data_IF_272159420190
#
_entry.id   IF_272159420190
#
_cell.length_a   1.000
_cell.length_b   1.000
_cell.length_c   1.000
_cell.angle_alpha   90.00
_cell.angle_beta   90.00
_cell.angle_gamma   90.00
#
_symmetry.space_group_name_H-M   'P 1'
#
loop_
_entity.id
_entity.type
_entity.pdbx_description
1 polymer ?
#
# COMPACT_ATOMS: atom_id res chain seq x y z
N UNK A 1 -20.81 -27.82 -7.15
CA UNK A 1 -19.73 -26.58 -7.16
C UNK A 1 -20.63 -25.41 -7.79
N UNK A 2 -20.80 -24.32 -6.80
CA UNK A 2 -21.66 -23.63 -6.90
C UNK A 2 -20.51 -21.88 -7.07
N UNK A 3 -20.89 -21.84 -8.48
CA UNK A 3 -20.14 -20.55 -8.97
C UNK A 3 -20.31 -19.45 -7.74
N UNK A 4 -19.15 -18.78 -7.39
CA UNK A 4 -18.96 -17.66 -6.58
C UNK A 4 -19.08 -17.18 -7.25
N UNK A 5 -19.90 -16.16 -7.22
CA UNK A 5 -20.04 -14.86 -7.59
C UNK A 5 -19.33 -14.03 -7.91
N UNK A 6 -18.97 -13.52 -9.20
CA UNK A 6 -17.82 -12.56 -9.26
C UNK A 6 -17.70 -11.35 -8.68
N UNK A 7 -17.16 -11.07 -7.91
CA UNK A 7 -17.06 -10.00 -7.06
C UNK A 7 -15.95 -8.99 -8.08
N UNK A 8 -16.24 -8.18 -8.73
CA UNK A 8 -15.27 -7.50 -9.22
C UNK A 8 -14.19 -6.77 -8.13
N UNK A 9 -13.56 -7.68 -7.88
CA UNK A 9 -12.48 -6.56 -7.23
C UNK A 9 -11.76 -5.70 -8.86
N UNK A 10 -11.83 -4.43 -8.58
CA UNK A 10 -11.23 -3.42 -9.33
C UNK A 10 -9.74 -3.68 -8.73
N UNK A 11 -8.88 -4.04 -9.83
CA UNK A 11 -7.82 -3.94 -9.41
C UNK A 11 -6.96 -2.59 -9.35
N UNK A 12 -6.26 -2.87 -8.10
CA UNK A 12 -5.88 -1.82 -8.12
C UNK A 12 -4.81 -1.25 -8.91
N UNK A 13 -5.71 -0.80 -10.14
CA UNK A 13 -5.11 0.15 -11.37
C UNK A 13 -4.03 1.22 -10.81
N UNK A 14 -2.94 0.65 -10.87
CA UNK A 14 -1.24 1.58 -10.75
C UNK A 14 -1.50 2.55 -11.39
N UNK A 15 -2.37 2.33 -12.45
CA UNK A 15 -2.57 3.34 -13.37
C UNK A 15 -3.30 4.77 -13.21
N UNK A 16 -4.65 4.33 -11.99
CA UNK A 16 -4.96 5.83 -11.64
C UNK A 16 -4.74 6.48 -10.22
N UNK A 17 -4.41 7.57 -11.11
CA UNK A 17 -4.05 8.88 -10.11
C UNK A 17 -4.53 8.73 -9.38
N UNK A 18 -4.33 8.75 -7.73
CA UNK A 18 -4.60 9.26 -6.64
C UNK A 18 -5.44 10.24 -5.92
N UNK A 19 -6.53 10.19 -5.54
CA UNK A 19 -7.06 10.99 -5.24
C UNK A 19 -7.39 11.61 -4.21
N UNK A 20 -7.28 12.63 -3.54
CA UNK A 20 -7.58 13.54 -1.83
C UNK A 20 -9.05 14.07 -1.62
N UNK A 21 -9.61 13.05 -0.91
CA UNK A 21 -10.76 14.43 -0.74
C UNK A 21 -9.71 15.85 0.42
N UNK A 22 -10.46 16.85 -0.13
CA UNK A 22 -10.15 18.29 1.01
C UNK A 22 -10.85 18.75 1.81
N UNK A 23 -10.45 18.54 2.92
CA UNK A 23 -11.47 19.43 4.16
C UNK A 23 -10.76 20.33 4.52
N UNK A 24 -11.72 21.52 5.05
CA UNK A 24 -11.28 22.45 5.52
C UNK A 24 -11.64 22.71 6.89
N UNK A 25 -11.10 23.08 7.64
CA UNK A 25 -11.79 23.76 9.10
C UNK A 25 -11.41 25.01 10.07
N UNK A 26 -12.24 25.72 10.46
CA UNK A 26 -12.34 26.90 11.16
C UNK A 26 -12.91 26.57 12.38
N UNK A 27 -12.32 27.51 13.30
CA UNK A 27 -13.51 27.89 14.94
C UNK A 27 -14.04 29.10 14.75
N UNK A 28 -15.57 29.24 14.74
CA UNK A 28 -16.23 30.38 14.27
C UNK A 28 -16.00 32.09 15.26
N UNK A 29 -15.43 31.96 16.03
CA UNK A 29 -14.83 33.27 15.77
C UNK A 29 -13.03 33.89 15.75
N UNK A 30 -12.72 32.91 14.47
CA UNK A 30 -11.73 32.98 14.51
C UNK A 30 -11.43 33.66 12.93
N UNK A 31 -10.02 34.39 11.61
CA UNK A 31 -10.76 34.96 10.59
C UNK A 31 -10.87 33.97 9.61
N UNK A 32 -12.30 33.44 9.50
CA UNK A 32 -12.71 32.36 8.66
C UNK A 32 -12.56 32.94 7.15
N UNK A 33 -11.99 34.18 6.57
CA UNK A 33 -11.90 34.50 5.32
C UNK A 33 -10.87 33.84 4.96
N UNK A 34 -9.75 33.43 5.89
CA UNK A 34 -8.25 32.65 5.59
C UNK A 34 -8.21 31.39 4.84
N UNK A 35 -9.36 30.88 4.91
CA UNK A 35 -9.87 29.65 4.28
C UNK A 35 -9.96 29.63 2.35
N UNK A 36 -10.57 30.84 2.12
CA UNK A 36 -10.72 30.75 0.65
C UNK A 36 -8.97 30.63 -0.12
N UNK A 37 -7.94 31.50 0.71
CA UNK A 37 -6.93 31.23 -0.08
C UNK A 37 -5.98 30.11 0.24
N UNK A 38 -6.21 29.26 1.17
CA UNK A 38 -6.00 28.02 1.93
C UNK A 38 -6.24 27.01 1.17
N UNK A 39 -7.88 27.39 0.35
CA UNK A 39 -8.30 26.65 -0.39
C UNK A 39 -7.84 26.09 -1.52
N UNK A 40 -7.52 27.14 -2.10
CA UNK A 40 -6.87 27.69 -3.75
C UNK A 40 -5.19 27.21 -3.35
N UNK A 41 -4.44 27.36 -2.61
CA UNK A 41 -3.58 26.58 -2.47
C UNK A 41 -3.39 25.61 -2.29
N UNK A 42 -3.84 24.49 -1.49
CA UNK A 42 -3.84 23.61 -1.43
C UNK A 42 -4.48 22.36 -2.49
N UNK A 43 -5.45 23.25 -3.42
CA UNK A 43 -5.61 22.75 -4.69
C UNK A 43 -4.59 22.94 -5.45
N UNK A 44 -3.70 23.67 -5.75
CA UNK A 44 -2.84 23.64 -6.48
C UNK A 44 -1.79 22.92 -5.90
N UNK A 45 -1.20 22.84 -4.68
CA UNK A 45 -0.15 22.07 -4.04
C UNK A 45 -0.44 20.17 -4.47
N UNK A 46 -2.09 20.01 -4.50
CA UNK A 46 -2.29 18.61 -4.66
C UNK A 46 -2.41 18.22 -6.41
N UNK A 47 -2.58 19.78 -6.67
CA UNK A 47 -2.36 19.18 -8.41
C UNK A 47 -1.23 19.63 -9.40
N UNK A 48 -0.53 20.42 -8.31
CA UNK A 48 1.11 20.39 -8.73
C UNK A 48 2.11 18.88 -8.45
N UNK A 49 1.43 18.30 -7.02
CA UNK A 49 2.19 17.21 -7.31
C UNK A 49 1.79 15.96 -8.07
N UNK A 50 0.53 16.16 -8.61
CA UNK A 50 -0.23 15.42 -10.08
C UNK A 50 -0.74 14.61 -9.45
N UNK A 51 -1.47 14.88 -8.36
CA UNK A 51 -2.67 13.73 -7.68
C UNK A 51 -3.90 14.58 -8.49
N UNK A 52 -4.98 14.20 -7.98
CA UNK A 52 -6.48 14.69 -8.16
C UNK A 52 -7.33 15.02 -6.75
N UNK A 53 -7.98 15.28 -7.08
CA UNK A 53 -9.00 15.99 -6.10
C UNK A 53 -10.65 15.80 -5.75
N UNK A 54 -10.90 16.36 -5.06
CA UNK A 54 -12.70 16.32 -4.27
C UNK A 54 -12.64 17.11 -3.32
N UNK A 55 -13.46 17.72 -3.69
CA UNK A 55 -14.00 18.88 -2.39
C UNK A 55 -15.47 19.47 -2.17
N UNK A 56 -15.95 19.20 -1.53
CA UNK A 56 -17.20 19.98 -0.91
C UNK A 56 -17.09 21.23 -1.50
N UNK A 57 -17.96 21.45 -1.74
CA UNK A 57 -18.50 23.16 -2.60
C UNK A 57 -18.56 23.83 -1.29
N UNK A 58 -17.77 25.17 -1.66
CA UNK A 58 -17.67 25.76 -0.81
C UNK A 58 -18.46 26.88 0.02
N UNK A 59 -19.93 26.83 -1.45
CA UNK A 59 -21.57 27.80 -0.88
C UNK A 59 -22.12 26.71 0.44
N UNK A 60 -21.82 25.52 0.29
CA UNK A 60 -22.69 24.72 1.68
C UNK A 60 -22.60 25.29 2.81
N UNK A 61 -20.95 25.96 3.06
CA UNK A 61 -20.65 26.07 4.57
C UNK A 61 -20.02 27.61 4.46
N UNK A 62 -19.79 27.52 5.99
CA UNK A 62 -19.84 29.37 5.88
C UNK A 62 -17.66 29.10 5.58
N UNK A 63 -17.78 30.29 5.23
CA UNK A 63 -16.23 30.28 4.14
C UNK A 63 -15.76 28.53 3.57
N UNK A 64 -16.69 27.60 3.42
CA UNK A 64 -16.24 26.23 2.73
C UNK A 64 -15.05 25.68 3.98
N UNK A 65 -16.10 25.87 4.72
CA UNK A 65 -15.23 24.74 6.52
C UNK A 65 -16.10 24.34 6.76
N UNK A 66 -15.38 23.51 7.81
CA UNK A 66 -16.13 23.13 9.02
C UNK A 66 -16.13 23.67 9.88
N UNK A 67 -16.87 24.55 10.80
CA UNK A 67 -16.84 25.09 12.24
C UNK A 67 -17.64 24.66 12.82
N UNK A 68 -18.60 23.97 12.74
CA UNK A 68 -19.69 23.46 13.88
C UNK A 68 -19.91 21.59 13.76
N UNK A 69 -20.64 21.44 14.56
CA UNK A 69 -21.07 19.37 14.27
C UNK A 69 -21.98 19.44 13.49
N UNK A 70 -22.62 20.31 13.02
CA UNK A 70 -23.80 20.02 11.79
C UNK A 70 -22.88 20.29 10.57
N UNK A 71 -22.33 21.05 10.12
CA UNK A 71 -21.06 21.08 9.12
C UNK A 71 -20.33 19.91 9.17
N UNK A 72 -19.74 19.30 10.33
CA UNK A 72 -19.39 18.22 10.09
C UNK A 72 -20.36 17.15 9.92
N UNK A 73 -21.06 16.66 10.17
CA UNK A 73 -22.34 16.14 9.47
C UNK A 73 -22.83 16.05 8.33
N UNK A 74 -22.32 17.09 7.63
CA UNK A 74 -22.58 17.42 6.14
C UNK A 74 -21.55 17.38 5.33
N UNK A 75 -20.46 17.31 5.91
CA UNK A 75 -19.20 16.41 5.31
C UNK A 75 -18.97 15.44 5.25
N UNK A 76 -19.48 14.66 6.32
CA UNK A 76 -19.45 12.96 7.01
C UNK A 76 -20.39 12.41 5.99
N UNK A 77 -21.65 12.68 5.61
CA UNK A 77 -22.34 12.54 4.37
C UNK A 77 -21.94 12.84 3.27
N UNK A 78 -21.12 14.04 2.54
CA UNK A 78 -20.41 14.12 1.45
C UNK A 78 -19.25 13.10 1.40
N UNK A 79 -18.65 12.97 2.05
CA UNK A 79 -17.87 11.62 2.23
C UNK A 79 -18.15 10.17 2.00
N UNK A 80 -19.56 10.28 2.59
CA UNK A 80 -20.09 9.13 2.43
C UNK A 80 -20.56 8.97 0.81
N UNK A 81 -20.97 9.70 0.63
CA UNK A 81 -21.81 9.88 -1.13
C UNK A 81 -20.72 9.96 -2.19
N UNK A 82 -18.89 9.91 -1.80
CA UNK A 82 -18.37 9.76 -2.68
C UNK A 82 -17.25 8.83 -2.28
N UNK A 83 -17.89 7.52 -1.53
CA UNK A 83 -17.19 6.60 -1.45
C UNK A 83 -16.46 5.91 -2.28
N UNK A 84 -14.90 5.44 -2.18
CA UNK A 84 -14.70 4.91 -3.47
C UNK A 84 -13.85 6.17 -4.41
N UNK A 85 -14.63 6.88 -4.38
CA UNK A 85 -13.73 7.77 -5.69
C UNK A 85 -12.73 8.87 -4.75
N UNK A 86 -11.76 8.71 -3.87
CA UNK A 86 -11.01 9.38 -3.13
C UNK A 86 -9.94 7.96 -1.95
N UNK A 87 -8.71 7.95 -2.37
CA UNK A 87 -7.82 7.42 -1.52
C UNK A 87 -7.55 7.72 -0.22
N UNK A 88 -7.63 9.04 0.16
CA UNK A 88 -7.47 9.76 1.59
C UNK A 88 -7.71 11.35 1.85
N UNK A 89 -8.05 11.49 3.09
CA UNK A 89 -8.41 12.82 3.65
C UNK A 89 -7.28 13.39 3.66
N UNK A 90 -7.00 14.77 2.92
CA UNK A 90 -6.57 16.20 3.77
C UNK A 90 -7.01 17.09 4.38
N UNK A 91 -6.68 16.90 5.67
CA UNK A 91 -7.09 17.86 6.82
C UNK A 91 -6.70 19.07 7.05
N UNK A 92 -7.19 19.83 6.24
CA UNK A 92 -6.08 21.50 6.41
C UNK A 92 -6.90 22.59 7.15
N UNK A 93 -5.86 22.71 8.38
CA UNK A 93 -6.21 23.83 9.43
C UNK A 93 -5.39 24.88 9.04
N UNK A 94 -6.20 25.48 8.32
CA UNK A 94 -5.68 27.22 7.76
C UNK A 94 -5.73 27.83 9.01
N UNK A 95 -6.31 28.12 10.13
CA UNK A 95 -6.56 28.49 11.37
C UNK A 95 -6.83 27.06 12.41
N UNK A 96 -7.16 27.78 13.73
CA UNK A 96 -7.29 27.08 14.46
C UNK A 96 -8.36 26.38 14.21
N UNK A 97 -8.62 25.34 14.56
CA UNK A 97 -10.34 24.22 14.38
C UNK A 97 -10.88 24.06 15.11
N UNK A 98 -12.20 23.68 14.85
CA UNK A 98 -13.36 22.79 15.52
C UNK A 98 -13.39 21.73 16.10
N UNK A 99 -12.65 21.10 16.98
CA UNK A 99 -12.74 19.95 17.54
C UNK A 99 -13.95 18.78 17.57
N UNK A 100 -15.30 19.51 17.25
CA UNK A 100 -16.48 18.70 17.37
C UNK A 100 -16.60 18.95 15.91
N UNK A 101 -16.18 19.72 14.85
CA UNK A 101 -16.34 19.43 13.75
C UNK A 101 -15.87 18.81 12.90
N UNK A 102 -14.42 19.04 13.45
CA UNK A 102 -13.25 17.90 12.96
C UNK A 102 -13.62 17.01 13.40
N UNK A 103 -14.40 15.99 13.95
CA UNK A 103 -14.08 14.55 14.88
C UNK A 103 -15.50 14.07 14.45
N UNK A 104 -16.71 14.67 13.83
CA UNK A 104 -17.58 14.37 13.52
C UNK A 104 -17.51 14.24 11.89
N UNK A 105 -16.55 14.98 11.33
CA UNK A 105 -16.64 15.23 10.12
C UNK A 105 -15.88 13.31 9.58
N UNK A 106 -14.81 13.16 10.33
CA UNK A 106 -14.01 12.43 10.44
C UNK A 106 -13.68 11.30 10.74
N UNK A 107 -14.71 11.10 11.98
CA UNK A 107 -14.36 9.52 12.49
C UNK A 107 -14.60 8.24 11.87
N UNK A 108 -15.68 8.18 10.45
CA UNK A 108 -15.52 7.35 9.99
C UNK A 108 -15.40 7.38 8.40
N UNK A 109 -14.21 8.02 7.98
CA UNK A 109 -13.88 8.22 6.88
C UNK A 109 -13.51 7.20 6.52
N UNK A 110 -13.33 5.62 7.08
CA UNK A 110 -12.77 4.67 6.66
C UNK A 110 -11.27 4.80 5.60
N UNK A 111 -10.65 5.69 5.41
CA UNK A 111 -9.17 6.05 4.81
C UNK A 111 -8.37 6.70 5.48
N UNK A 112 -7.09 6.75 5.32
CA UNK A 112 -6.14 8.03 5.97
C UNK A 112 -6.53 9.07 5.79
N UNK A 113 -6.15 9.75 6.79
CA UNK A 113 -5.99 11.74 7.65
C UNK A 113 -5.30 11.47 7.42
N UNK A 114 -4.64 12.71 6.47
CA UNK A 114 -3.14 13.72 6.37
C UNK A 114 -3.63 15.26 7.65
N UNK A 115 -3.22 15.27 8.76
CA UNK A 115 -3.58 16.39 9.51
C UNK A 115 -2.39 17.86 9.31
N UNK A 116 -3.10 18.43 8.45
CA UNK A 116 -1.99 19.91 8.26
C UNK A 116 -2.28 21.03 8.80
N UNK A 117 -0.91 21.83 9.50
CA UNK A 117 -1.71 23.03 9.53
C UNK A 117 -0.92 24.45 9.05
N UNK A 118 -1.50 25.60 8.45
CA UNK A 118 -0.73 26.37 7.99
C UNK A 118 0.32 27.27 9.29
N UNK A 119 1.61 27.37 9.13
CA UNK A 119 2.60 28.27 9.90
C UNK A 119 1.60 30.01 9.97
N UNK A 120 1.81 30.44 11.03
CA UNK A 120 1.31 31.75 11.01
C UNK A 120 2.87 32.62 10.23
N UNK A 121 2.06 33.88 9.86
CA UNK A 121 3.37 34.70 8.87
C UNK A 121 3.70 35.27 10.10
N UNK A 122 4.94 35.81 10.18
CA UNK A 122 5.78 36.40 10.84
C UNK A 122 5.69 38.06 10.54
N UNK A 123 5.08 38.89 11.88
CA UNK A 123 4.50 40.28 12.49
C UNK A 123 3.29 39.91 11.90
N UNK A 124 2.63 38.97 11.59
CA UNK A 124 0.83 39.59 11.39
C UNK A 124 0.53 38.38 12.23
N UNK A 125 0.41 38.94 13.64
CA UNK A 125 -0.43 38.26 14.83
C UNK A 125 -1.47 39.00 15.18
N UNK A 126 -1.91 40.12 14.79
CA UNK A 126 -3.59 40.94 14.79
C UNK A 126 -4.51 39.72 14.65
N UNK A 127 -5.58 40.02 15.10
CA UNK A 127 -6.93 39.18 14.99
C UNK A 127 -7.54 38.71 13.43
N UNK A 128 -7.06 40.16 12.84
CA UNK A 128 -7.45 39.76 11.09
C UNK A 128 -6.42 39.06 10.95
N UNK A 129 -5.09 37.87 10.89
CA UNK A 129 -4.47 37.75 10.57
C UNK A 129 -4.03 36.40 11.31
N UNK A 130 -4.18 36.08 12.27
CA UNK A 130 -3.63 35.08 13.37
C UNK A 130 -4.10 33.98 13.36
N UNK A 131 -3.46 32.73 12.48
CA UNK A 131 -3.91 31.30 12.48
C UNK A 131 -4.37 30.69 13.89
N UNK A 132 -3.09 30.48 14.68
CA UNK A 132 -2.82 29.69 15.77
C UNK A 132 -3.26 28.25 15.47
N UNK A 133 -3.02 27.76 13.98
CA UNK A 133 -3.39 26.62 13.40
C UNK A 133 -2.74 25.47 14.10
N UNK A 134 -1.20 25.44 14.55
CA UNK A 134 -0.50 25.00 14.76
C UNK A 134 -1.22 24.02 16.66
N UNK A 135 -1.60 25.11 17.61
CA UNK A 135 -2.67 24.91 18.30
C UNK A 135 -3.71 23.94 18.14
N UNK A 136 -4.76 24.65 17.26
CA UNK A 136 -5.96 23.75 16.47
C UNK A 136 -5.07 22.68 16.15
N UNK A 137 -4.17 21.59 15.46
CA UNK A 137 -3.75 20.82 14.58
C UNK A 137 -3.37 20.16 16.47
N UNK A 138 -2.99 20.38 17.33
CA UNK A 138 -2.51 19.64 18.68
C UNK A 138 -3.77 19.38 19.51
N UNK A 139 -4.86 20.39 19.28
CA UNK A 139 -6.19 19.88 20.33
C UNK A 139 -6.79 18.71 18.93
N UNK A 140 -7.12 19.21 17.57
CA UNK A 140 -7.72 18.15 17.14
C UNK A 140 -7.22 16.63 17.27
N UNK A 141 -6.02 16.59 17.25
CA UNK A 141 -5.02 15.42 17.45
C UNK A 141 -5.71 14.18 18.66
N UNK A 142 -5.23 15.45 19.79
CA UNK A 142 -5.87 14.94 21.13
C UNK A 142 -7.09 14.13 20.71
N UNK A 143 -8.35 14.97 20.44
CA UNK A 143 -9.78 14.59 20.49
C UNK A 143 -9.64 12.99 19.39
N UNK A 144 -9.05 12.97 18.48
CA UNK A 144 -9.03 11.95 17.70
C UNK A 144 -8.34 10.76 18.30
N UNK A 145 -7.47 11.05 18.64
CA UNK A 145 -6.86 9.92 19.95
C UNK A 145 -7.59 9.49 21.20
N UNK A 146 -8.69 10.75 21.32
CA UNK A 146 -9.76 9.85 22.71
C UNK A 146 -10.78 8.77 21.79
N UNK A 147 -11.08 9.62 20.65
CA UNK A 147 -12.21 8.76 19.56
C UNK A 147 -11.51 7.47 19.28
N UNK A 148 -9.87 6.89 19.00
CA UNK A 148 -9.20 6.02 18.78
C UNK A 148 -9.00 6.09 16.92
N UNK A 149 -9.42 7.40 16.32
CA UNK A 149 -9.39 7.67 15.10
C UNK A 149 -8.12 7.81 14.51
N UNK A 150 -7.27 6.78 13.43
CA UNK A 150 -5.70 7.24 12.83
C UNK A 150 -5.96 7.93 12.07
N UNK A 151 -4.83 8.75 12.45
CA UNK A 151 -4.50 9.96 11.65
C UNK A 151 -3.27 10.01 10.87
N UNK A 152 -2.65 10.70 9.97
CA UNK A 152 -1.18 10.84 10.06
C UNK A 152 -0.63 12.79 10.08
N UNK A 153 0.14 12.14 10.83
CA UNK A 153 1.58 13.66 11.23
C UNK A 153 2.46 13.59 10.06
N UNK A 154 2.99 14.51 9.62
CA UNK A 154 4.07 14.43 9.25
C UNK A 154 4.96 15.87 9.65
N UNK A 155 6.53 16.27 9.61
CA UNK A 155 6.97 16.90 9.59
C UNK A 155 7.00 17.98 8.27
N UNK A 156 7.77 19.26 8.91
CA UNK A 156 7.25 19.70 10.04
C UNK A 156 5.91 20.16 10.01
N UNK A 157 5.38 20.20 12.10
CA UNK A 157 4.06 20.04 11.96
C UNK A 157 2.72 20.92 11.57
N UNK A 158 3.83 22.81 11.24
CA UNK A 158 2.50 23.43 10.80
C UNK A 158 3.95 23.45 9.19
N UNK A 159 3.51 23.32 7.98
CA UNK A 159 3.57 23.96 6.92
C UNK A 159 2.83 24.28 5.73
N UNK A 160 3.14 25.02 4.96
CA UNK A 160 2.45 26.16 4.09
C UNK A 160 2.44 24.86 2.91
N UNK A 161 1.00 24.31 2.15
CA UNK A 161 0.88 23.87 0.80
C UNK A 161 1.83 24.01 -0.09
N UNK A 162 2.25 25.10 -0.56
CA UNK A 162 2.85 25.64 -1.78
C UNK A 162 4.65 25.49 -1.73
N UNK A 163 4.85 25.09 -0.11
CA UNK A 163 6.23 24.37 0.11
C UNK A 163 6.93 23.62 -0.53
N UNK A 164 8.25 23.29 -1.03
CA UNK A 164 8.56 22.02 -0.86
C UNK A 164 8.52 20.81 -0.27
N UNK A 165 8.59 21.42 1.08
CA UNK A 165 8.60 20.03 2.45
C UNK A 165 6.85 19.67 2.23
N UNK A 166 5.98 20.40 1.82
CA UNK A 166 4.72 19.64 1.62
C UNK A 166 4.40 19.13 0.42
N UNK A 167 5.13 19.29 -0.76
CA UNK A 167 5.10 18.18 -2.00
C UNK A 167 6.02 16.83 -1.12
N UNK A 168 6.98 16.97 -0.72
CA UNK A 168 7.83 16.22 0.16
C UNK A 168 6.64 15.13 0.65
N UNK A 169 5.41 15.99 1.78
CA UNK A 169 4.65 15.17 2.70
C UNK A 169 3.68 14.28 1.84
N UNK A 170 3.29 14.75 1.05
CA UNK A 170 1.88 14.36 -0.22
C UNK A 170 2.49 12.96 -0.82
N UNK A 171 3.62 13.29 -1.27
CA UNK A 171 4.53 11.77 -1.63
C UNK A 171 4.63 10.44 -0.67
N UNK A 172 4.62 11.34 0.61
CA UNK A 172 4.62 10.07 1.91
C UNK A 172 3.12 9.83 2.10
N UNK A 173 2.18 10.73 2.23
CA UNK A 173 0.97 10.65 2.11
C UNK A 173 0.32 9.76 1.46
N UNK A 174 0.65 10.06 -0.20
CA UNK A 174 0.37 8.99 -0.90
C UNK A 174 0.96 7.87 -0.99
N UNK A 175 2.04 7.33 -0.25
CA UNK A 175 2.30 5.76 0.01
C UNK A 175 1.84 5.55 0.69
N UNK A 176 1.42 6.12 2.02
CA UNK A 176 0.39 5.59 3.10
C UNK A 176 -0.96 5.28 2.59
N UNK A 177 -1.44 5.95 1.73
CA UNK A 177 -2.74 5.47 1.48
C UNK A 177 -2.33 4.23 0.29
N UNK A 178 -1.62 4.01 -0.65
CA UNK A 178 -1.18 3.12 -1.09
C UNK A 178 -1.47 1.67 -0.16
N UNK A 179 -0.42 1.94 0.53
CA UNK A 179 -0.48 0.86 1.17
C UNK A 179 -1.31 0.79 2.57
N UNK A 180 -2.54 1.08 2.90
CA UNK A 180 -3.32 0.86 3.76
C UNK A 180 -4.55 0.99 3.25
N UNK A 181 -4.62 1.33 2.06
CA UNK A 181 -5.96 0.46 0.37
C UNK A 181 -5.72 -1.07 0.36
N UNK A 182 -4.57 -0.90 -0.27
CA UNK A 182 -3.86 -2.25 -0.61
C UNK A 182 -3.79 -2.85 0.09
N UNK A 183 -4.10 -3.21 1.59
CA UNK A 183 -3.64 -4.34 2.20
C UNK A 183 -5.07 -4.35 2.99
N UNK A 184 -6.29 -3.93 2.84
CA UNK A 184 -7.53 -3.65 2.97
C UNK A 184 -8.15 -5.11 3.03
N UNK A 185 -7.87 -5.40 1.44
CA UNK A 185 -8.52 -6.60 1.16
C UNK A 185 -7.37 -7.68 0.27
N UNK A 186 -6.54 -8.45 1.16
CA UNK A 186 -5.18 -8.53 0.78
C UNK A 186 -5.92 -10.59 0.50
N UNK A 187 -5.37 -11.19 -0.25
CA UNK A 187 -5.50 -12.39 -0.61
C UNK A 187 -3.35 -12.83 -0.55
N UNK A 188 -2.97 -13.85 0.22
CA UNK A 188 -1.99 -14.30 -0.16
C UNK A 188 -2.00 -16.11 -0.61
N UNK A 189 -1.65 -16.45 -1.63
CA UNK A 189 -0.77 -17.86 -1.32
C UNK A 189 -0.05 -18.47 -0.88
N UNK A 190 -0.41 -19.68 -0.19
CA UNK A 190 0.44 -20.31 0.77
C UNK A 190 0.52 -21.83 -0.08
N UNK A 191 1.97 -22.24 -0.76
CA UNK A 191 1.75 -23.24 -1.72
C UNK A 191 2.70 -24.35 -1.19
N UNK A 192 2.22 -25.11 -0.29
CA UNK A 192 2.64 -26.16 0.78
C UNK A 192 2.58 -25.65 2.29
N UNK A 193 3.55 -27.14 2.80
CA UNK A 193 3.79 -26.47 4.31
C UNK A 193 4.86 -26.04 4.87
N UNK A 194 5.05 -25.20 5.71
CA UNK A 194 6.26 -25.17 6.02
C UNK A 194 7.35 -26.39 6.02
N UNK A 195 8.38 -25.71 6.07
CA UNK A 195 9.40 -26.31 5.99
C UNK A 195 9.50 -26.98 7.82
N UNK A 196 9.86 -28.10 8.18
CA UNK A 196 9.91 -28.45 9.55
C UNK A 196 10.83 -27.64 10.23
N UNK A 197 12.48 -27.12 9.52
CA UNK A 197 13.25 -26.98 10.47
C UNK A 197 12.90 -25.28 10.71
N UNK A 198 12.03 -24.57 9.73
CA UNK A 198 12.02 -23.22 9.95
C UNK A 198 11.00 -22.92 10.42
N UNK A 199 10.80 -22.36 11.99
CA UNK A 199 10.12 -22.21 12.78
C UNK A 199 10.41 -20.72 12.57
N UNK A 200 10.97 -20.00 12.06
CA UNK A 200 10.93 -18.53 12.45
C UNK A 200 9.62 -18.18 11.32
N UNK A 201 9.03 -18.89 10.13
CA UNK A 201 8.56 -18.53 9.41
C UNK A 201 6.88 -18.73 9.49
N UNK A 202 6.57 -19.31 10.86
CA UNK A 202 5.40 -19.88 11.55
C UNK A 202 4.71 -17.87 11.36
N UNK A 203 3.37 -18.44 11.22
CA UNK A 203 2.81 -16.95 11.31
C UNK A 203 1.23 -17.37 11.97
N UNK A 204 0.48 -16.36 12.70
CA UNK A 204 -1.29 -16.30 13.03
C UNK A 204 -2.01 -16.06 11.83
N UNK A 205 -2.16 -17.34 11.51
CA UNK A 205 -3.40 -16.92 10.29
C UNK A 205 -4.88 -16.07 10.83
N UNK A 206 -5.29 -16.71 12.08
CA UNK A 206 -6.29 -15.83 12.31
C UNK A 206 -6.31 -14.61 12.43
N UNK A 207 -4.79 -13.92 13.29
CA UNK A 207 -4.35 -12.64 13.22
C UNK A 207 -4.37 -12.09 12.11
N UNK A 208 -4.18 -12.74 11.06
CA UNK A 208 -3.59 -12.30 9.89
C UNK A 208 -5.17 -11.79 8.93
N UNK A 209 -6.13 -12.44 9.26
CA UNK A 209 -7.74 -12.66 8.68
C UNK A 209 -8.33 -11.73 9.52
N UNK A 210 -8.15 -11.04 10.99
CA UNK A 210 -8.71 -10.35 11.92
C UNK A 210 -8.45 -8.70 11.25
N UNK A 211 -6.82 -9.06 10.29
CA UNK A 211 -6.38 -7.42 9.72
C UNK A 211 -7.00 -7.12 8.36
N UNK A 212 -7.37 -8.23 7.60
CA UNK A 212 -8.47 -8.36 6.44
C UNK A 212 -7.38 -8.91 5.62
N UNK A 213 -6.11 -9.56 6.23
CA UNK A 213 -5.33 -10.36 4.90
C UNK A 213 -5.98 -11.99 5.25
N UNK A 214 -6.40 -12.60 4.11
CA UNK A 214 -6.77 -13.92 3.87
C UNK A 214 -5.79 -14.62 3.11
N UNK A 215 -5.38 -15.96 3.91
CA UNK A 215 -4.46 -17.16 3.59
C UNK A 215 -5.26 -17.98 2.53
N UNK A 216 -4.55 -18.14 1.53
CA UNK A 216 -5.46 -19.34 0.55
C UNK A 216 -4.52 -20.33 0.65
N UNK A 217 -4.43 -21.70 1.70
CA UNK A 217 -3.61 -22.38 1.30
C UNK A 217 -3.64 -23.90 0.20
N UNK A 218 -2.17 -24.13 -0.74
CA UNK A 218 -2.51 -25.12 -1.65
C UNK A 218 -1.66 -26.15 -1.25
N UNK A 219 -2.12 -27.44 -1.31
CA UNK A 219 -1.18 -28.70 -1.71
C UNK A 219 0.04 -28.73 -2.23
N UNK A 220 1.01 -28.96 -2.00
CA UNK A 220 2.00 -28.94 -3.16
C UNK A 220 2.21 -30.36 -4.32
N UNK A 221 1.44 -31.03 -3.32
CA UNK A 221 1.08 -32.57 -4.29
C UNK A 221 -0.51 -31.89 -5.70
N UNK A 222 -0.77 -30.89 -5.00
CA UNK A 222 -2.09 -30.21 -6.04
C UNK A 222 -1.46 -29.66 -7.03
N UNK A 223 -0.09 -28.82 -6.74
CA UNK A 223 0.85 -27.79 -7.48
C UNK A 223 1.21 -29.12 -8.91
N UNK A 224 1.89 -29.97 -8.22
CA UNK A 224 2.58 -31.08 -8.98
C UNK A 224 1.63 -32.41 -9.64
N UNK A 225 0.49 -32.14 -9.49
CA UNK A 225 -0.26 -32.80 -10.39
C UNK A 225 -0.71 -32.33 -11.68
N UNK A 226 -0.86 -30.80 -11.03
CA UNK A 226 -1.32 -29.54 -12.17
C UNK A 226 0.09 -29.38 -13.26
N UNK A 227 1.33 -29.19 -12.77
CA UNK A 227 2.60 -29.21 -13.65
C UNK A 227 2.89 -30.38 -14.81
N UNK A 228 2.67 -31.65 -13.88
CA UNK A 228 2.91 -32.83 -14.76
C UNK A 228 1.84 -32.96 -15.65
N UNK A 229 0.79 -32.09 -15.58
CA UNK A 229 -0.38 -32.52 -16.77
C UNK A 229 -0.40 -31.72 -18.09
N UNK A 230 0.33 -30.57 -17.90
CA UNK A 230 0.93 -29.40 -18.99
C UNK A 230 1.70 -30.57 -19.53
N UNK A 231 0.79 -30.21 -21.00
CA UNK A 231 1.94 -30.70 -22.04
C UNK A 231 3.67 -29.92 -22.22
N UNK A 232 4.49 -30.22 -23.09
CA UNK A 232 5.63 -29.60 -23.50
C UNK A 232 5.33 -28.64 -24.54
N UNK A 233 4.70 -29.26 -25.28
CA UNK A 233 4.08 -27.89 -26.46
C UNK A 233 3.10 -27.48 -26.30
N UNK A 234 2.61 -27.17 -24.73
CA UNK A 234 1.52 -26.32 -24.70
C UNK A 234 2.24 -25.03 -25.15
N UNK A 235 1.10 -24.23 -25.42
CA UNK A 235 1.64 -22.59 -26.25
C UNK A 235 1.39 -21.73 -25.14
N UNK A 236 1.11 -21.76 -23.52
CA UNK A 236 1.41 -21.31 -22.30
C UNK A 236 2.89 -21.81 -22.03
N UNK A 237 2.68 -22.99 -22.41
CA UNK A 237 4.55 -23.23 -21.53
C UNK A 237 5.78 -22.84 -22.08
N UNK A 238 5.07 -22.78 -23.79
CA UNK A 238 6.57 -22.17 -24.82
C UNK A 238 6.68 -20.41 -24.67
N UNK A 239 5.13 -19.70 -24.89
CA UNK A 239 5.42 -18.74 -24.12
C UNK A 239 6.13 -18.21 -22.94
N UNK A 240 5.48 -18.76 -21.80
CA UNK A 240 6.43 -18.58 -20.45
C UNK A 240 7.72 -18.93 -20.93
N UNK A 241 8.12 -19.96 -21.04
CA UNK A 241 9.88 -20.39 -21.86
C UNK A 241 10.06 -19.03 -22.55
N UNK A 242 9.78 -18.45 -23.49
CA UNK A 242 10.49 -17.75 -24.37
C UNK A 242 10.60 -16.23 -23.20
N UNK A 243 9.39 -15.89 -22.50
CA UNK A 243 9.30 -15.29 -21.25
C UNK A 243 10.74 -15.26 -20.34
N UNK A 244 11.02 -16.23 -20.08
CA UNK A 244 12.15 -16.47 -18.57
C UNK A 244 13.42 -16.62 -19.61
N UNK A 245 13.37 -16.92 -21.13
CA UNK A 245 14.56 -16.82 -21.60
C UNK A 245 15.36 -15.49 -21.77
N UNK A 246 14.11 -14.56 -21.68
CA UNK A 246 14.19 -12.99 -22.45
C UNK A 246 14.62 -12.40 -21.11
N UNK A 247 14.18 -12.97 -19.49
CA UNK A 247 14.42 -12.53 -18.33
C UNK A 247 15.83 -12.71 -17.62
N UNK A 248 16.30 -13.39 -18.06
CA UNK A 248 18.06 -13.97 -17.73
C UNK A 248 18.55 -14.76 -18.48
N UNK A 249 19.72 -14.88 -18.12
CA UNK A 249 21.13 -15.80 -19.20
C UNK A 249 20.45 -17.06 -18.92
N UNK A 250 19.67 -18.03 -19.69
CA UNK A 250 19.27 -19.45 -19.67
C UNK A 250 20.09 -20.50 -20.97
N UNK A 251 21.48 -20.25 -20.98
CA UNK A 251 22.25 -20.15 -21.89
C UNK A 251 23.01 -22.07 -21.61
N UNK A 252 22.90 -21.96 -20.00
CA UNK A 252 23.70 -23.13 -19.32
C UNK A 252 22.41 -24.11 -18.96
N UNK A 253 21.41 -23.60 -19.31
CA UNK A 253 20.07 -24.57 -18.53
C UNK A 253 19.66 -25.77 -19.39
N UNK A 254 19.70 -26.76 -19.04
CA UNK A 254 18.88 -27.78 -19.95
C UNK A 254 17.82 -27.62 -20.59
N UNK A 255 17.37 -28.34 -21.53
CA UNK A 255 16.08 -27.97 -22.33
C UNK A 255 14.93 -28.66 -21.62
N UNK A 256 15.11 -29.29 -20.82
CA UNK A 256 14.07 -30.34 -20.13
C UNK A 256 13.75 -29.56 -18.40
N UNK A 257 14.60 -28.43 -18.45
CA UNK A 257 14.74 -27.71 -17.22
C UNK A 257 14.33 -26.21 -17.40
N UNK A 258 14.27 -25.72 -18.46
CA UNK A 258 13.68 -25.06 -18.91
C UNK A 258 12.07 -24.89 -19.00
N UNK A 259 11.92 -26.40 -19.61
CA UNK A 259 10.17 -26.55 -20.02
C UNK A 259 9.70 -26.73 -18.63
N UNK A 260 10.56 -27.35 -17.74
CA UNK A 260 9.80 -27.69 -16.42
C UNK A 260 9.56 -26.52 -15.07
N UNK A 261 10.83 -25.95 -15.60
CA UNK A 261 10.17 -24.36 -14.77
C UNK A 261 9.21 -23.57 -15.46
N UNK A 262 9.28 -23.43 -16.64
CA UNK A 262 7.59 -22.84 -17.78
C UNK A 262 6.46 -23.59 -17.07
N UNK A 263 6.38 -24.67 -16.87
CA UNK A 263 5.33 -25.54 -16.99
C UNK A 263 4.79 -24.71 -15.46
N UNK A 264 5.79 -24.96 -14.41
CA UNK A 264 5.33 -24.42 -12.61
C UNK A 264 4.69 -22.87 -12.83
N UNK A 265 5.46 -22.07 -13.64
CA UNK A 265 5.32 -20.94 -13.85
C UNK A 265 3.95 -20.82 -14.63
N UNK A 266 3.62 -21.07 -15.17
CA UNK A 266 2.17 -21.69 -15.55
C UNK A 266 0.99 -21.57 -14.99
N UNK A 267 1.43 -22.57 -13.88
CA UNK A 267 0.63 -23.09 -13.00
C UNK A 267 0.39 -22.37 -11.75
N UNK A 268 1.74 -21.42 -11.36
CA UNK A 268 1.33 -20.53 -10.45
C UNK A 268 0.46 -19.41 -11.22
N UNK A 269 0.87 -18.98 -12.13
CA UNK A 269 0.55 -18.09 -12.91
C UNK A 269 -1.60 -18.00 -12.50
N UNK A 270 -1.87 -19.44 -13.10
CA UNK A 270 -2.89 -19.84 -12.97
C UNK A 270 -3.64 -20.34 -11.25
N UNK A 271 -2.75 -20.10 -10.46
CA UNK A 271 -3.32 -19.48 -9.00
C UNK A 271 -3.51 -18.55 -8.77
N UNK A 272 -2.42 -17.34 -9.58
CA UNK A 272 -2.91 -15.95 -9.30
C UNK A 272 -3.89 -15.77 -9.73
N UNK A 273 -4.48 -15.81 -10.60
CA UNK A 273 -5.59 -15.27 -12.13
C UNK A 273 -7.41 -16.27 -10.73
N UNK A 274 -6.85 -17.21 -10.57
CA UNK A 274 -8.04 -17.96 -10.06
C UNK A 274 -8.15 -17.57 -8.83
N UNK A 275 -7.49 -17.20 -7.86
CA UNK A 275 -7.72 -17.11 -6.15
C UNK A 275 -7.46 -15.32 -6.37
N UNK A 276 -7.08 -14.47 -7.23
CA UNK A 276 -6.71 -13.19 -7.47
C UNK A 276 -6.16 -13.10 -6.43
N UNK A 277 -4.50 -13.71 -6.45
CA UNK A 277 -3.89 -13.67 -5.13
C UNK A 277 -3.19 -12.09 -5.20
N UNK A 278 -2.45 -11.32 -4.33
CA UNK A 278 -1.98 -10.18 -4.63
C UNK A 278 -0.10 -10.65 -3.95
N UNK A 279 -0.09 -11.59 -3.68
CA UNK A 279 1.62 -12.26 -3.05
C UNK A 279 1.45 -13.86 -2.83
N UNK A 280 2.69 -14.20 -2.71
CA UNK A 280 2.68 -15.90 -2.67
C UNK A 280 3.90 -16.21 -1.59
N UNK A 281 3.51 -17.39 -1.15
CA UNK A 281 4.56 -17.75 -0.32
C UNK A 281 4.55 -19.17 -0.90
N UNK A 282 5.91 -20.06 -1.16
CA UNK A 282 6.21 -21.03 -1.93
C UNK A 282 6.85 -21.87 -0.86
N UNK A 283 6.91 -23.34 -1.20
CA UNK A 283 7.64 -24.23 -0.64
C UNK A 283 8.72 -24.92 -1.65
N UNK A 284 9.55 -24.24 -1.34
CA UNK A 284 10.57 -23.86 -2.28
C UNK A 284 11.89 -25.66 -2.13
N UNK A 285 12.17 -25.75 -0.80
CA UNK A 285 12.72 -26.56 -0.30
C UNK A 285 12.07 -27.82 0.50
N UNK A 286 12.16 -29.21 0.33
CA UNK A 286 13.33 -29.56 -0.60
C UNK A 286 12.35 -30.22 -1.52
N UNK A 287 11.16 -30.24 -1.58
CA UNK A 287 10.22 -31.02 -2.53
C UNK A 287 10.38 -30.46 -3.76
N UNK A 288 10.19 -29.34 -4.03
CA UNK A 288 10.65 -29.03 -5.62
C UNK A 288 12.05 -29.41 -6.70
N UNK A 289 12.93 -29.17 -5.73
CA UNK A 289 13.74 -29.65 -6.00
C UNK A 289 14.66 -31.33 -5.99
N UNK A 290 13.87 -31.79 -5.22
CA UNK A 290 13.86 -33.70 -5.39
C UNK A 290 12.84 -34.18 -6.44
N UNK A 291 11.87 -33.87 -6.43
CA UNK A 291 10.35 -34.06 -6.84
C UNK A 291 10.50 -33.63 -8.47
N UNK A 292 10.66 -32.89 -8.44
CA UNK A 292 10.66 -31.61 -10.01
C UNK A 292 11.93 -31.00 -10.67
N UNK A 293 12.97 -31.37 -9.68
CA UNK A 293 14.78 -30.95 -10.04
C UNK A 293 14.95 -29.72 -10.42
N UNK A 294 14.17 -28.80 -10.05
CA UNK A 294 14.52 -27.13 -10.60
C UNK A 294 14.24 -26.64 -9.12
N UNK A 295 14.74 -25.60 -9.17
CA UNK A 295 14.76 -24.45 -7.78
C UNK A 295 13.97 -23.48 -8.71
N UNK A 296 12.88 -22.99 -8.05
CA UNK A 296 12.01 -21.78 -8.17
C UNK A 296 12.07 -20.37 -8.29
N UNK A 297 13.51 -20.47 -7.75
CA UNK A 297 13.84 -19.07 -7.77
C UNK A 297 14.08 -17.98 -8.77
N UNK A 298 14.10 -18.08 -9.64
CA UNK A 298 13.78 -17.41 -11.28
C UNK A 298 12.51 -17.08 -11.23
N UNK A 299 11.26 -17.83 -10.91
CA UNK A 299 10.49 -17.71 -10.99
C UNK A 299 9.53 -16.78 -10.11
N UNK A 300 10.07 -16.82 -9.16
CA UNK A 300 9.87 -15.98 -7.77
C UNK A 300 10.13 -14.91 -8.23
N UNK A 301 11.05 -14.42 -9.11
CA UNK A 301 11.73 -13.46 -9.06
C UNK A 301 11.37 -12.38 -10.25
N UNK A 302 10.82 -13.37 -10.80
CA UNK A 302 9.68 -13.11 -12.28
C UNK A 302 8.81 -12.31 -11.69
N UNK A 303 8.02 -12.93 -11.31
CA UNK A 303 6.66 -12.40 -10.00
C UNK A 303 7.21 -11.21 -9.37
N UNK A 304 7.77 -10.72 -9.18
CA UNK A 304 8.45 -10.51 -8.16
C UNK A 304 8.63 -8.09 -9.01
N UNK A 305 9.25 -8.75 -9.93
CA UNK A 305 9.63 -7.83 -11.66
C UNK A 305 8.07 -7.72 -11.42
N UNK A 306 7.07 -8.41 -11.46
CA UNK A 306 5.86 -8.19 -11.86
C UNK A 306 5.01 -7.64 -10.94
N UNK A 307 5.47 -7.29 -10.01
CA UNK A 307 4.30 -6.66 -8.28
C UNK A 307 3.88 -7.42 -7.82
N UNK A 308 4.09 -8.66 -7.99
CA UNK A 308 3.19 -10.18 -7.15
C UNK A 308 4.52 -10.50 -6.44
N UNK A 309 4.44 -9.85 -5.37
CA UNK A 309 5.05 -10.46 -3.93
C UNK A 309 5.71 -11.68 -4.13
N UNK A 310 6.54 -11.87 -3.98
CA UNK A 310 6.61 -13.84 -3.86
C UNK A 310 7.94 -14.24 -2.94
N UNK A 311 7.77 -14.77 -1.73
CA UNK A 311 8.96 -15.02 -0.94
C UNK A 311 9.06 -17.09 -0.71
N UNK A 312 10.12 -17.42 -0.82
CA UNK A 312 10.27 -18.30 -0.87
C UNK A 312 10.12 -19.09 0.64
N UNK A 313 10.30 -20.44 1.24
CA UNK A 313 10.43 -21.38 1.75
C UNK A 313 9.15 -21.08 3.01
N UNK A 314 8.01 -20.88 2.23
CA UNK A 314 6.72 -20.32 3.28
C UNK A 314 6.92 -19.39 4.08
N UNK A 315 7.81 -18.55 3.75
CA UNK A 315 7.64 -17.27 4.56
C UNK A 315 6.59 -16.36 4.01
N UNK A 316 5.91 -16.25 4.55
CA UNK A 316 4.20 -15.84 3.82
C UNK A 316 4.29 -14.04 4.49
N UNK A 317 5.28 -14.20 6.26
CA UNK A 317 5.32 -12.88 6.50
C UNK A 317 5.91 -11.96 6.14
N UNK A 318 7.02 -12.67 5.09
CA UNK A 318 8.20 -11.75 4.52
C UNK A 318 7.12 -10.79 2.87
N UNK A 319 6.73 -11.94 2.34
CA UNK A 319 5.91 -11.58 1.21
C UNK A 319 4.74 -10.61 1.74
N UNK A 320 4.17 -10.79 2.75
CA UNK A 320 3.23 -9.52 3.52
C UNK A 320 3.71 -8.15 3.03
N UNK A 321 5.14 -7.92 3.85
CA UNK A 321 5.87 -6.93 4.04
C UNK A 321 6.44 -6.44 2.89
N UNK A 322 7.05 -7.53 2.01
CA UNK A 322 7.10 -6.83 0.53
C UNK A 322 6.08 -6.34 -0.04
N UNK A 323 4.48 -7.22 -0.20
CA UNK A 323 3.90 -6.22 -0.60
C UNK A 323 3.68 -4.99 -0.34
N UNK A 324 3.44 -4.46 0.57
CA UNK A 324 3.41 -3.46 1.59
C UNK A 324 4.32 -2.55 1.04
N UNK A 325 6.24 -3.13 1.02
CA UNK A 325 6.89 -2.19 0.48
C UNK A 325 6.65 -2.04 -0.84
N UNK A 326 6.34 -2.78 -1.97
CA UNK A 326 5.89 -2.40 -3.11
C UNK A 326 4.46 -1.45 -3.63
N UNK A 327 4.07 -1.48 -2.19
CA UNK A 327 2.70 -0.14 -2.06
C UNK A 327 3.16 1.01 -1.89
N UNK A 328 4.02 1.11 -1.18
CA UNK A 328 4.51 2.04 -0.70
C UNK A 328 5.41 3.02 -1.86
N UNK A 329 6.35 1.97 -2.20
CA UNK A 329 7.58 2.27 -3.27
C UNK A 329 7.52 2.60 -4.47
N UNK A 330 6.44 2.07 -5.14
CA UNK A 330 5.96 1.50 -6.65
C UNK A 330 6.97 1.16 -7.10
N UNK A 331 8.13 -0.02 -6.54
CA UNK A 331 8.94 -0.65 -7.24
C UNK A 331 9.16 -1.82 -6.63
N UNK A 332 9.87 -3.15 -7.33
CA UNK A 332 9.46 -4.17 -6.61
C UNK A 332 10.81 -4.22 -5.39
N UNK A 333 10.38 -5.41 -4.92
CA UNK A 333 10.92 -5.27 -3.53
C UNK A 333 11.89 -6.95 -3.65
N UNK A 334 12.71 -7.34 -2.62
CA UNK A 334 13.64 -8.16 -2.05
C UNK A 334 13.20 -8.69 -0.76
N UNK A 335 13.40 -9.98 -0.36
CA UNK A 335 13.84 -10.07 1.26
C UNK A 335 15.32 -10.61 1.08
N UNK A 336 16.21 -10.13 1.60
CA UNK A 336 17.54 -10.82 1.90
C UNK A 336 17.38 -11.38 3.67
N UNK A 337 18.73 -12.12 3.78
CA UNK A 337 19.00 -12.61 5.35
C UNK A 337 20.04 -11.70 5.67
N UNK A 338 20.24 -11.70 7.21
CA UNK A 338 21.26 -11.06 7.49
C UNK A 338 22.72 -12.27 7.50
N UNK A 339 23.41 -12.32 6.75
CA UNK A 339 24.10 -13.58 6.67
C UNK A 339 25.55 -12.82 7.11
N UNK A 340 26.02 -11.86 7.23
CA UNK A 340 27.22 -11.83 8.16
C UNK A 340 27.53 -10.65 8.55
N UNK A 341 29.23 -10.27 9.16
CA UNK A 341 29.55 -8.82 9.59
C UNK A 341 30.02 -8.41 8.59
N UNK A 342 30.23 -6.99 8.17
CA UNK A 342 31.01 -6.53 7.42
C UNK A 342 32.25 -6.10 8.28
N UNK A 343 32.92 -7.26 7.88
CA UNK A 343 34.35 -7.04 8.93
C UNK A 343 33.81 -6.56 10.83
N UNK A 344 35.05 -5.60 11.06
CA UNK A 344 34.94 -5.54 12.30
C UNK A 344 34.00 -3.87 12.49
N UNK A 345 33.36 -3.65 11.48
CA UNK A 345 32.07 -2.39 11.74
C UNK A 345 31.23 -3.37 12.25
N UNK A 346 30.58 -2.57 13.48
CA UNK A 346 29.23 -2.34 14.39
C UNK A 346 28.14 -2.09 13.43
N UNK A 347 28.62 -1.03 13.22
CA UNK A 347 27.11 -0.12 12.54
C UNK A 347 26.86 -0.72 10.89
N UNK A 348 27.64 -1.97 10.30
CA UNK A 348 26.88 -2.66 8.87
C UNK A 348 27.05 -3.91 8.76
N UNK A 349 26.23 -4.23 8.11
CA UNK A 349 26.05 -6.09 7.91
C UNK A 349 26.01 -6.94 6.41
N UNK A 350 26.51 -7.31 6.26
CA UNK A 350 25.72 -8.53 4.37
C UNK A 350 24.27 -8.59 4.48
N UNK A 351 23.97 -8.01 3.97
CA UNK A 351 22.81 -8.78 3.24
C UNK A 351 22.83 -10.01 2.10
N UNK A 352 22.45 -10.90 2.35
CA UNK A 352 22.58 -11.93 1.01
C UNK A 352 20.98 -12.78 1.29
N UNK A 353 20.83 -13.49 0.40
CA UNK A 353 19.63 -14.46 -0.29
C UNK A 353 20.37 -15.45 -1.55
N UNK A 354 19.84 -16.55 -1.27
CA UNK A 354 20.03 -17.55 -2.33
C UNK A 354 18.93 -17.92 -3.08
N UNK A 355 17.96 -17.21 -2.55
CA UNK A 355 16.46 -17.27 -3.72
C UNK A 355 16.25 -16.33 -4.49
N UNK A 356 14.92 -15.52 -4.23
CA UNK A 356 14.61 -15.11 -5.43
C UNK A 356 15.05 -13.33 -4.91
N UNK A 357 15.49 -12.68 -6.15
CA UNK A 357 15.62 -10.83 -6.36
C UNK A 357 15.20 -10.89 -8.07
N UNK A 358 14.46 -9.72 -7.55
CA UNK A 358 13.79 -9.14 -8.62
C UNK A 358 14.90 -8.87 -10.35
N UNK A 359 14.84 -9.16 -10.97
CA UNK A 359 15.76 -8.65 -11.77
C UNK A 359 16.48 -7.00 -12.02
N UNK A 360 15.49 -6.56 -12.07
CA UNK A 360 15.51 -4.79 -11.82
C UNK A 360 15.81 -4.38 -10.45
N UNK A 361 16.42 -4.69 -9.82
CA UNK A 361 16.77 -4.76 -8.07
C UNK A 361 18.31 -4.94 -8.13
N UNK A 362 18.78 -5.71 -9.62
CA UNK A 362 20.34 -6.60 -9.88
C UNK A 362 21.42 -5.19 -10.45
#
# INVERSE_FOLDING_TARGET
MKKHSRRNKEDIDMSKKMTFALAFCNRGFMPGELIYGAREDMIKAVTDAGYDYIAMDADLTRYGGIETRDEGLLYAKWLKEHEGQYDGVIFSMPIFADENGAITALQDAGVPILMQAYPDEIGKMDFAHRRDAFCGKFSVTDVFTQYQVPFTVLKPHVVHPLSEKFQENLRDFAAICRVVNGMKRFTIGCIGARTTAFKTTRFDEIGLQKNGITVEAFDLSEVFYKVNAKEDNDPAVLAKKERLENYTDFSNVPEDKKIMLSKISVVIDEYVEEYHLDALAIRCWNEMETILRVCPCVLLSELNDRGIATSCEIDLTSAISMRAMQLASEQPTAVLDWNNNYGDAEDKLILFHCGSCAQSLM
#
